data_IF_146686232923
#
_entry.id   IF_146686232923
#
_cell.length_a   1.000
_cell.length_b   1.000
_cell.length_c   1.000
_cell.angle_alpha   90.00
_cell.angle_beta   90.00
_cell.angle_gamma   90.00
#
_symmetry.space_group_name_H-M   'P 1'
#
loop_
_entity.id
_entity.type
_entity.pdbx_description
1 polymer ?
#
# COMPACT_ATOMS: atom_id res chain seq x y z
N UNK A 1 2.50 -11.05 -12.51
CA UNK A 1 1.48 -11.07 -13.57
C UNK A 1 0.64 -9.93 -13.08
N UNK A 2 1.21 -8.67 -13.40
CA UNK A 2 0.06 -7.39 -13.73
C UNK A 2 -0.13 -6.86 -14.51
N UNK A 3 0.67 -7.76 -15.55
CA UNK A 3 0.71 -7.03 -17.20
C UNK A 3 -0.80 -7.64 -17.63
N UNK A 4 -1.36 -8.56 -16.98
CA UNK A 4 -2.87 -8.47 -17.47
C UNK A 4 -3.92 -7.72 -17.00
N UNK A 5 -3.69 -7.07 -15.97
CA UNK A 5 -4.81 -6.04 -14.99
C UNK A 5 -4.58 -4.94 -16.09
N UNK A 6 -3.83 -4.52 -16.98
CA UNK A 6 -3.53 -3.41 -17.50
C UNK A 6 -3.50 -3.54 -19.04
N UNK A 7 -4.42 -4.37 -19.39
CA UNK A 7 -4.62 -4.36 -20.75
C UNK A 7 -5.12 -2.85 -21.37
N UNK A 8 -4.37 -2.84 -22.61
CA UNK A 8 -4.85 -0.77 -23.19
C UNK A 8 -6.65 -1.02 -23.13
N UNK A 9 -7.49 -0.73 -22.02
CA UNK A 9 -9.14 -0.78 -22.63
C UNK A 9 -8.65 0.50 -22.51
N UNK A 10 -9.69 1.33 -23.69
CA UNK A 10 -10.34 2.32 -24.33
C UNK A 10 -11.90 2.62 -23.78
N UNK A 11 -12.09 2.48 -23.03
CA UNK A 11 -13.75 2.56 -22.90
C UNK A 11 -14.08 3.96 -23.08
N UNK A 12 -15.62 3.46 -23.95
CA UNK A 12 -15.96 4.71 -24.65
C UNK A 12 -17.26 5.05 -23.07
N UNK A 13 -18.15 4.50 -22.24
CA UNK A 13 -18.83 4.59 -21.71
C UNK A 13 -18.69 4.63 -20.50
N UNK A 14 -19.25 5.57 -19.55
CA UNK A 14 -19.25 5.50 -17.81
C UNK A 14 -19.06 4.42 -17.33
N UNK A 15 -20.14 2.94 -17.92
CA UNK A 15 -20.57 2.25 -17.26
C UNK A 15 -19.37 1.50 -17.15
N UNK A 16 -18.83 0.88 -18.66
CA UNK A 16 -16.99 0.42 -18.57
C UNK A 16 -15.85 1.29 -18.15
N UNK A 17 -16.57 2.59 -17.57
CA UNK A 17 -14.91 2.79 -16.77
C UNK A 17 -14.82 2.55 -15.74
N UNK A 18 -16.23 2.38 -15.04
CA UNK A 18 -16.49 2.07 -13.74
C UNK A 18 -15.97 0.59 -13.83
N UNK A 19 -16.40 -0.73 -14.58
CA UNK A 19 -16.16 -1.67 -14.41
C UNK A 19 -14.47 -1.80 -14.37
N UNK A 20 -14.04 -0.97 -15.28
CA UNK A 20 -12.50 -1.23 -15.50
C UNK A 20 -11.63 -0.19 -14.42
N UNK A 21 -12.51 0.35 -13.32
CA UNK A 21 -11.75 1.00 -11.89
C UNK A 21 -11.87 0.01 -11.07
N UNK A 22 -12.98 -0.92 -11.13
CA UNK A 22 -13.41 -2.18 -10.19
C UNK A 22 -12.54 -3.29 -10.22
N UNK A 23 -11.84 -3.42 -11.25
CA UNK A 23 -11.40 -4.29 -11.34
C UNK A 23 -9.21 -4.03 -10.99
N UNK A 24 -9.23 -2.58 -11.28
CA UNK A 24 -7.69 -2.32 -10.96
C UNK A 24 -8.20 -1.91 -9.23
N UNK A 25 -9.18 -1.65 -8.65
CA UNK A 25 -9.37 -1.86 -7.04
C UNK A 25 -9.59 -3.62 -6.20
N UNK A 26 -9.84 -4.08 -7.22
CA UNK A 26 -9.61 -5.55 -6.57
C UNK A 26 -8.31 -6.09 -6.52
N UNK A 27 -7.27 -5.44 -7.71
CA UNK A 27 -6.40 -6.15 -8.08
C UNK A 27 -5.30 -5.03 -6.52
N UNK A 28 -5.83 -3.52 -6.51
CA UNK A 28 -5.41 -3.33 -5.29
C UNK A 28 -4.92 -3.86 -4.11
N UNK A 29 -6.59 -3.98 -3.62
CA UNK A 29 -6.80 -4.56 -2.46
C UNK A 29 -5.79 -5.65 -1.95
N UNK A 30 -5.81 -6.72 -2.97
CA UNK A 30 -4.78 -7.95 -3.13
C UNK A 30 -3.31 -7.52 -2.95
N UNK A 31 -2.81 -6.52 -3.46
CA UNK A 31 -2.03 -6.17 -3.17
C UNK A 31 -1.55 -5.19 -2.10
N UNK A 32 -2.90 -4.68 -1.30
CA UNK A 32 -2.69 -3.92 0.13
C UNK A 32 -2.57 -4.87 1.46
N UNK A 33 -3.15 -6.20 1.13
CA UNK A 33 -3.41 -7.21 2.25
C UNK A 33 -2.15 -7.67 1.90
N UNK A 34 -1.29 -7.70 0.87
CA UNK A 34 0.19 -8.65 1.18
C UNK A 34 1.11 -7.83 1.58
N UNK A 35 0.88 -6.12 1.29
CA UNK A 35 1.95 -5.17 1.99
C UNK A 35 1.84 -5.26 3.49
N UNK A 36 0.50 -5.83 3.61
CA UNK A 36 0.40 -5.49 5.64
C UNK A 36 0.46 -6.59 6.02
N UNK A 37 0.35 -7.49 5.51
CA UNK A 37 0.94 -8.66 5.68
C UNK A 37 2.66 -8.93 6.01
N UNK A 38 3.30 -8.07 4.93
CA UNK A 38 4.74 -7.96 5.17
C UNK A 38 5.18 -6.83 5.99
N UNK A 39 4.51 -5.86 6.26
CA UNK A 39 4.48 -4.87 7.14
C UNK A 39 4.36 -5.66 8.37
N UNK A 40 3.56 -6.44 9.19
CA UNK A 40 3.38 -7.39 9.83
C UNK A 40 5.06 -8.15 10.37
N UNK A 41 5.40 -8.68 9.40
CA UNK A 41 6.54 -9.05 9.30
C UNK A 41 7.51 -8.47 9.74
N UNK A 42 8.02 -7.04 9.30
CA UNK A 42 8.50 -6.49 9.58
C UNK A 42 8.72 -5.73 11.00
N UNK A 43 7.54 -5.56 11.33
CA UNK A 43 7.25 -5.03 12.81
C UNK A 43 8.08 -5.97 13.76
N UNK A 44 7.55 -7.00 13.57
CA UNK A 44 8.33 -8.43 14.46
C UNK A 44 9.32 -8.29 14.52
N UNK A 45 10.61 -7.86 13.67
CA UNK A 45 12.02 -8.46 13.33
C UNK A 45 12.56 -6.59 13.65
N UNK A 46 11.58 -5.70 14.00
CA UNK A 46 12.36 -4.24 14.15
C UNK A 46 12.35 -4.39 15.71
N UNK A 47 14.04 -3.48 16.33
CA UNK A 47 13.96 -3.53 17.36
C UNK A 47 12.59 -2.44 17.90
N UNK A 48 12.40 -1.55 17.71
CA UNK A 48 11.44 -0.33 17.47
C UNK A 48 10.37 -0.74 17.30
N UNK A 49 9.02 -1.65 17.27
CA UNK A 49 7.96 -1.73 16.55
C UNK A 49 6.73 -0.34 16.72
N UNK A 50 5.71 -0.61 15.46
CA UNK A 50 4.75 0.41 15.24
C UNK A 50 4.85 1.56 15.05
N UNK A 51 4.36 2.60 15.80
CA UNK A 51 4.39 4.58 15.58
C UNK A 51 5.74 5.05 15.64
N UNK A 52 6.49 4.49 16.94
CA UNK A 52 7.88 4.74 17.06
C UNK A 52 8.40 4.08 16.42
N UNK A 53 8.94 3.34 15.64
CA UNK A 53 9.60 2.62 14.71
C UNK A 53 9.39 3.36 13.33
N UNK A 54 8.76 4.16 13.30
CA UNK A 54 8.32 5.10 11.86
C UNK A 54 10.10 5.47 11.33
N UNK A 55 10.19 5.12 9.73
CA UNK A 55 11.44 5.82 9.21
C UNK A 55 10.91 6.61 7.85
N UNK A 56 10.89 7.71 8.43
CA UNK A 56 10.47 8.88 7.31
C UNK A 56 11.08 9.34 5.54
N UNK A 57 12.54 8.97 6.68
CA UNK A 57 13.48 8.68 5.24
C UNK A 57 13.51 7.23 4.08
N UNK A 58 13.26 6.17 5.07
CA UNK A 58 12.82 5.02 4.00
C UNK A 58 11.58 5.41 3.68
N UNK A 59 10.30 5.86 4.13
CA UNK A 59 9.01 6.30 3.15
C UNK A 59 9.32 7.10 1.97
N UNK A 60 9.61 8.49 2.51
CA UNK A 60 10.24 9.26 1.16
C UNK A 60 10.98 8.38 0.13
N UNK A 61 11.50 7.64 0.64
CA UNK A 61 12.21 6.36 -0.60
C UNK A 61 11.25 5.93 -1.13
N UNK A 62 10.12 5.29 -0.82
CA UNK A 62 9.33 4.59 -0.98
C UNK A 62 8.65 5.51 -2.37
N UNK A 63 8.18 6.64 -1.79
CA UNK A 63 7.27 7.47 -2.75
C UNK A 63 8.01 7.67 -4.34
N UNK A 64 9.14 8.49 -4.09
CA UNK A 64 10.25 8.63 -5.16
C UNK A 64 10.07 7.36 -5.92
N UNK A 65 10.87 6.28 -5.54
CA UNK A 65 10.74 5.21 -6.66
C UNK A 65 8.97 4.66 -6.72
N UNK A 66 8.32 5.19 -6.46
CA UNK A 66 6.61 5.38 -7.22
C UNK A 66 6.37 6.18 -8.18
N UNK A 67 6.77 7.11 -7.80
CA UNK A 67 6.67 8.55 -8.75
C UNK A 67 7.52 7.90 -10.17
N UNK A 68 8.46 7.00 -9.90
CA UNK A 68 9.43 7.09 -11.33
C UNK A 68 7.83 6.35 -12.39
N UNK A 69 7.10 4.97 -11.49
CA UNK A 69 6.67 4.41 -12.38
C UNK A 69 5.11 5.24 -12.57
N UNK A 70 4.58 5.73 -11.44
CA UNK A 70 3.36 7.09 -11.61
C UNK A 70 3.41 8.26 -11.81
N UNK A 71 4.52 8.64 -12.80
CA UNK A 71 4.94 10.45 -13.05
C UNK A 71 3.47 11.35 -13.27
N UNK A 72 2.44 10.94 -13.32
CA UNK A 72 1.45 11.84 -13.66
C UNK A 72 0.84 12.33 -11.98
N UNK A 73 1.39 10.98 -11.48
CA UNK A 73 0.99 11.44 -9.87
C UNK A 73 1.58 11.94 -9.00
N UNK A 74 2.69 11.51 -9.35
CA UNK A 74 4.01 12.43 -9.19
C UNK A 74 4.29 11.74 -7.31
N UNK A 75 5.21 12.54 -6.67
CA UNK A 75 5.58 12.87 -5.64
C UNK A 75 4.73 13.02 -4.54
N UNK A 76 4.24 14.09 -4.63
CA UNK A 76 3.15 14.95 -4.11
C UNK A 76 2.05 14.27 -3.73
N UNK A 77 1.24 13.50 -4.61
CA UNK A 77 0.33 13.15 -4.84
C UNK A 77 0.13 11.44 -4.29
N UNK A 78 1.08 10.57 -4.48
CA UNK A 78 1.83 9.14 -3.81
C UNK A 78 2.20 9.24 -2.49
N UNK A 79 2.61 10.54 -1.67
CA UNK A 79 2.90 10.79 0.10
C UNK A 79 2.33 10.51 0.07
N UNK A 80 0.84 11.47 0.24
CA UNK A 80 -0.45 11.11 1.43
C UNK A 80 -0.91 9.73 1.05
N UNK A 81 -1.17 9.16 0.00
CA UNK A 81 -1.60 7.69 -0.10
C UNK A 81 -0.43 6.30 0.41
N UNK A 82 0.46 6.95 0.49
CA UNK A 82 1.36 5.70 1.11
C UNK A 82 1.60 6.08 2.35
N UNK A 83 1.23 7.22 2.80
CA UNK A 83 1.22 7.78 4.17
C UNK A 83 0.01 6.65 5.42
N UNK A 84 -1.05 6.53 4.20
CA UNK A 84 -2.31 6.05 4.84
C UNK A 84 -1.96 4.51 4.44
N UNK A 85 -1.91 4.27 3.66
CA UNK A 85 -1.07 2.48 3.40
C UNK A 85 0.06 2.22 4.47
N UNK A 86 1.10 3.10 4.91
CA UNK A 86 1.70 2.72 5.94
C UNK A 86 1.01 2.45 7.15
N UNK A 87 0.35 3.39 7.55
CA UNK A 87 -0.30 3.53 8.76
C UNK A 87 -1.50 2.31 9.35
N UNK A 88 -2.61 2.08 8.38
CA UNK A 88 -2.92 0.80 7.80
C UNK A 88 -2.25 -0.65 8.96
N UNK A 89 -1.00 -1.17 7.67
CA UNK A 89 -0.35 -1.98 8.30
C UNK A 89 0.33 -1.71 9.56
N UNK A 90 0.79 -0.76 10.19
CA UNK A 90 1.08 -0.20 11.88
C UNK A 90 0.16 -0.51 12.48
N UNK A 91 -1.52 0.10 12.56
CA UNK A 91 -2.64 -0.49 13.11
C UNK A 91 -2.76 -2.14 13.02
N UNK A 92 -2.72 -2.59 12.00
CA UNK A 92 -3.09 -4.46 12.28
C UNK A 92 -2.06 -4.87 12.74
N UNK A 93 -0.48 -4.22 12.56
CA UNK A 93 0.57 -5.14 13.24
C UNK A 93 0.45 -4.51 14.93
N UNK A 94 -0.04 -3.70 15.70
CA UNK A 94 0.08 -3.12 17.00
C UNK A 94 -1.82 -4.08 16.97
N UNK A 95 -2.86 -4.11 16.59
CA UNK A 95 -3.42 -5.10 16.74
C UNK A 95 -3.09 -6.71 17.27
N UNK A 96 -2.62 -6.84 16.36
CA UNK A 96 -2.60 -8.55 16.37
C UNK A 96 -1.42 -8.51 17.01
N UNK A 97 -0.69 -7.67 17.53
CA UNK A 97 0.36 -7.55 18.99
C UNK A 97 -0.50 -8.02 20.20
N UNK A 98 -1.40 -6.77 20.12
CA UNK A 98 -2.43 -6.61 21.64
C UNK A 98 -3.08 -8.12 22.02
N UNK A 99 -3.25 -9.21 20.96
CA UNK A 99 -4.30 -10.11 20.97
C UNK A 99 -3.34 -11.48 21.09
N UNK A 100 -1.70 -10.93 21.40
CA UNK A 100 -1.07 -12.05 21.78
C UNK A 100 -0.79 -12.37 23.17
N UNK A 101 -1.04 -13.72 23.63
CA UNK A 101 -1.38 -13.72 24.95
C UNK A 101 0.33 -13.22 25.71
N UNK A 102 0.41 -13.29 27.12
CA UNK A 102 1.31 -12.49 27.10
C UNK A 102 2.54 -14.61 27.26
N UNK A 103 4.08 -14.01 27.04
CA UNK A 103 4.56 -15.50 27.23
C UNK A 103 5.28 -15.83 28.67
#
# INVERSE_FOLDING_TARGET
>A
MVGALLRDESPTTLSECRQAIDRVDAALATLLERRAALAGIVQRIKPVGGFAGRDLARERAVVARMAQRAPTLGETRLAPIMNAVIEAGLHLAEERGADRPPA
#
